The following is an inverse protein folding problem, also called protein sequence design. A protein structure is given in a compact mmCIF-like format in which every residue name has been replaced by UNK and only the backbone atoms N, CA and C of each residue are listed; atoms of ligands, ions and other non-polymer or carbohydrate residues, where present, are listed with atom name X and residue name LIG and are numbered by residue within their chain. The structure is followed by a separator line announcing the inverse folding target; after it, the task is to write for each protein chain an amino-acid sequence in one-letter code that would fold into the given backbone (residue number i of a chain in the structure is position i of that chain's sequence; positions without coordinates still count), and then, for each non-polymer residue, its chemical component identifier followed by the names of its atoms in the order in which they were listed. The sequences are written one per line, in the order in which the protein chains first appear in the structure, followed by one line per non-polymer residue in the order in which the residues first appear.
data_IF_378070910316
#
_entry.id   IF_378070910316
#
_cell.length_a   1.000
_cell.length_b   1.000
_cell.length_c   1.000
_cell.angle_alpha   90.00
_cell.angle_beta   90.00
_cell.angle_gamma   90.00
#
_symmetry.space_group_name_H-M   'P 1'
#
loop_
_entity.id
_entity.type
_entity.pdbx_description
1 polymer ?
#
# COMPACT_ATOMS: atom_id res chain seq x y z
N UNK A 1 -12.49 16.96 -4.88
CA UNK A 1 -10.83 17.23 -4.93
C UNK A 1 -9.75 16.65 -4.87
N UNK A 2 -8.78 16.76 -5.81
CA UNK A 2 -7.33 15.92 -5.94
C UNK A 2 -6.56 16.10 -4.49
N UNK A 3 -6.40 14.52 -3.89
CA UNK A 3 -5.88 14.94 -2.92
C UNK A 3 -4.25 15.27 -3.34
N UNK A 4 -3.50 16.30 -2.17
CA UNK A 4 -2.50 16.61 -2.84
C UNK A 4 -1.09 15.21 -2.73
N UNK A 5 -0.51 15.34 -4.02
CA UNK A 5 0.25 14.22 -4.20
C UNK A 5 1.64 14.40 -2.39
N UNK A 6 1.65 12.81 -1.92
CA UNK A 6 2.07 12.89 -0.66
C UNK A 6 3.69 13.53 -1.28
N UNK A 7 4.30 14.46 -0.25
CA UNK A 7 5.84 14.68 -0.24
C UNK A 7 6.58 13.35 0.47
N UNK A 8 7.53 12.22 -0.35
CA UNK A 8 7.87 11.29 0.39
C UNK A 8 9.41 11.97 0.67
N UNK A 9 9.87 11.96 1.54
CA UNK A 9 11.13 12.04 1.95
C UNK A 9 12.35 11.80 0.91
N UNK A 10 13.19 12.37 0.74
CA UNK A 10 14.08 12.43 0.16
C UNK A 10 15.22 11.51 0.92
N UNK A 11 15.49 10.06 0.46
CA UNK A 11 16.27 9.42 1.52
C UNK A 11 16.23 8.31 0.49
N UNK A 12 17.65 7.71 0.61
CA UNK A 12 18.39 6.39 -0.51
C UNK A 12 17.30 5.58 -0.82
N UNK A 13 17.48 4.99 -2.00
CA UNK A 13 16.16 4.41 -2.50
C UNK A 13 16.98 2.67 -2.60
N UNK A 14 16.40 1.95 -2.63
CA UNK A 14 16.60 0.30 -2.69
C UNK A 14 15.51 -0.13 -3.33
N UNK A 15 15.48 -0.69 -4.71
CA UNK A 15 14.47 -1.82 -5.18
C UNK A 15 14.72 -2.60 -4.58
N UNK A 16 13.66 -3.59 -4.52
CA UNK A 16 13.84 -4.96 -4.19
C UNK A 16 12.58 -5.99 -4.28
N UNK A 17 12.87 -7.15 -4.01
CA UNK A 17 11.57 -8.00 -4.70
C UNK A 17 9.83 -7.84 -4.05
N UNK A 18 9.00 -8.11 -4.60
CA UNK A 18 7.84 -8.05 -3.99
C UNK A 18 7.46 -8.89 -2.87
N UNK A 19 8.45 -9.89 -2.49
CA UNK A 19 8.46 -10.77 -1.63
C UNK A 19 9.35 -9.97 -0.57
N UNK A 20 10.09 -9.13 -0.49
CA UNK A 20 11.02 -8.91 0.32
C UNK A 20 10.30 -7.75 0.94
N UNK A 21 9.56 -6.73 0.19
CA UNK A 21 8.89 -5.59 0.59
C UNK A 21 7.58 -6.48 1.24
N UNK A 22 6.75 -7.44 1.01
CA UNK A 22 5.94 -7.85 1.63
C UNK A 22 6.39 -8.36 3.21
N UNK A 23 7.80 -8.75 3.25
CA UNK A 23 8.33 -9.30 4.50
C UNK A 23 8.35 -7.88 5.13
N UNK A 24 9.17 -6.69 4.93
CA UNK A 24 9.33 -5.88 5.41
C UNK A 24 8.57 -5.20 6.02
N UNK A 25 7.35 -5.20 5.19
CA UNK A 25 6.37 -4.22 5.38
C UNK A 25 5.40 -4.91 6.53
N UNK A 26 5.37 -6.36 6.39
CA UNK A 26 4.78 -7.43 7.67
C UNK A 26 5.57 -7.16 9.30
N UNK A 27 6.96 -7.55 8.98
CA UNK A 27 7.69 -7.39 10.28
C UNK A 27 8.06 -6.37 10.83
N UNK A 28 7.68 -5.21 9.89
CA UNK A 28 6.94 -3.59 10.64
C UNK A 28 6.11 -3.23 11.15
N UNK A 29 5.13 -4.31 11.00
CA UNK A 29 3.51 -4.62 11.39
C UNK A 29 2.91 -3.55 10.52
N UNK A 30 3.01 -2.84 9.47
CA UNK A 30 2.56 -1.82 9.22
C UNK A 30 0.79 -1.68 9.30
N UNK A 31 0.22 -2.98 8.64
CA UNK A 31 -1.27 -3.18 8.73
C UNK A 31 -1.90 -2.76 9.61
N UNK A 32 -1.15 -3.59 10.62
CA UNK A 32 -1.41 -3.73 12.37
C UNK A 32 -1.72 -2.38 12.92
N UNK A 33 -0.50 -1.64 12.74
CA UNK A 33 -0.24 -0.33 13.14
C UNK A 33 -1.26 0.44 12.91
N UNK A 34 -1.94 0.64 11.27
CA UNK A 34 -3.15 1.17 10.92
C UNK A 34 -4.12 0.60 11.62
N UNK A 35 -4.55 -0.63 11.03
CA UNK A 35 -5.92 -1.18 12.18
C UNK A 35 -5.96 -0.89 13.55
N UNK A 36 -5.12 -0.41 14.60
CA UNK A 36 -4.79 0.36 15.52
C UNK A 36 -5.28 1.70 15.83
N UNK A 37 -5.19 2.54 14.99
CA UNK A 37 -5.21 3.68 14.99
C UNK A 37 -3.86 4.68 14.78
N UNK A 38 -2.30 3.77 15.31
CA UNK A 38 -1.13 4.50 15.46
C UNK A 38 -0.71 4.94 14.01
N UNK A 39 -1.44 4.65 12.69
CA UNK A 39 -1.68 4.65 11.29
C UNK A 39 -2.62 5.59 10.44
N UNK A 40 -2.21 6.67 10.22
CA UNK A 40 -3.28 7.30 8.79
C UNK A 40 -3.37 6.39 7.64
N UNK A 41 -4.80 5.99 7.03
CA UNK A 41 -4.62 5.80 5.73
C UNK A 41 -5.06 6.62 4.96
N UNK A 42 -4.97 7.22 3.67
CA UNK A 42 -5.66 7.68 2.54
C UNK A 42 -5.61 7.27 1.36
N UNK A 43 -6.91 6.87 0.85
CA UNK A 43 -7.12 6.53 -0.80
C UNK A 43 -6.76 7.61 -1.90
N UNK A 44 -5.71 7.54 -2.24
CA UNK A 44 -4.67 8.15 -3.12
C UNK A 44 -5.13 7.91 -4.54
N UNK A 45 -6.02 6.86 -5.10
CA UNK A 45 -6.57 6.86 -6.47
C UNK A 45 -7.72 5.23 -6.00
N UNK A 46 -8.75 5.03 -6.74
CA UNK A 46 -9.67 3.74 -6.61
C UNK A 46 -10.21 4.11 -8.18
N UNK A 47 -10.32 2.60 -8.40
CA UNK A 47 -11.09 2.36 -9.83
C UNK A 47 -11.56 1.09 -9.42
N UNK A 48 -12.74 0.40 -10.41
CA UNK A 48 -13.53 -0.92 -10.10
C UNK A 48 -11.73 -2.17 -10.64
N UNK A 49 -11.85 -2.93 -9.75
CA UNK A 49 -11.06 -3.81 -9.98
C UNK A 49 -11.42 -4.34 -11.80
N UNK A 50 -10.50 -4.92 -12.33
CA UNK A 50 -10.27 -5.60 -13.85
C UNK A 50 -11.00 -6.76 -13.76
N UNK A 51 -11.52 -6.85 -14.41
CA UNK A 51 -11.97 -8.02 -14.68
C UNK A 51 -11.14 -9.67 -14.45
N UNK A 52 -9.99 -9.37 -14.95
CA UNK A 52 -9.29 -10.13 -15.19
C UNK A 52 -8.59 -10.77 -13.94
N UNK A 53 -8.61 -9.45 -13.08
CA UNK A 53 -8.64 -9.82 -11.14
C UNK A 53 -9.27 -11.00 -10.83
N UNK A 54 -10.13 -11.58 -11.08
CA UNK A 54 -11.31 -12.71 -10.32
C UNK A 54 -11.99 -12.19 -9.46
N UNK A 55 -11.84 -10.71 -8.80
CA UNK A 55 -12.59 -10.35 -7.88
C UNK A 55 -13.94 -10.60 -8.19
N UNK A 56 -14.73 -10.53 -6.05
CA UNK A 56 -15.93 -10.14 -6.58
C UNK A 56 -16.61 -9.00 -7.15
N UNK A 57 -17.68 -9.13 -8.17
CA UNK A 57 -18.36 -7.86 -8.49
C UNK A 57 -18.68 -6.83 -7.56
N UNK A 58 -18.16 -6.08 -8.27
CA UNK A 58 -18.57 -4.41 -7.12
C UNK A 58 -17.20 -3.80 -6.52
N UNK A 59 -16.10 -5.33 -6.44
CA UNK A 59 -14.55 -4.90 -6.15
C UNK A 59 -14.00 -3.56 -6.44
N UNK A 60 -13.04 -2.99 -5.69
CA UNK A 60 -12.54 -1.56 -5.87
C UNK A 60 -10.91 -2.01 -6.07
N UNK A 61 -9.68 -1.54 -6.67
CA UNK A 61 -8.90 -1.73 -7.01
C UNK A 61 -8.67 -0.05 -5.75
N UNK A 62 -7.57 -0.30 -5.27
CA UNK A 62 -7.02 1.40 -4.28
C UNK A 62 -5.95 1.11 -4.10
N UNK A 63 -5.55 2.27 -4.53
CA UNK A 63 -3.67 2.93 -3.81
C UNK A 63 -4.14 3.36 -2.70
N UNK A 64 -3.60 3.25 -1.20
CA UNK A 64 -3.66 3.87 -0.07
C UNK A 64 -2.42 4.14 0.07
N UNK A 65 -2.37 5.19 0.65
CA UNK A 65 -0.96 5.57 1.48
C UNK A 65 -1.40 5.79 2.69
N UNK A 66 -0.48 5.48 3.56
CA UNK A 66 0.20 5.29 4.92
C UNK A 66 0.46 6.22 5.78
N UNK A 67 0.23 6.62 6.80
CA UNK A 67 0.92 8.18 7.47
C UNK A 67 1.04 7.60 9.00
N UNK A 68 2.35 8.48 9.51
CA UNK A 68 2.71 8.26 10.80
C UNK A 68 2.78 9.69 10.90
N UNK A 69 1.64 10.47 11.79
CA UNK A 69 1.79 11.85 11.46
C UNK A 69 1.58 12.17 10.69
N UNK A 70 2.42 13.10 10.02
CA UNK A 70 2.12 13.97 8.80
C UNK A 70 2.88 13.71 7.52
N UNK A 71 3.87 12.36 7.96
CA UNK A 71 4.93 11.71 7.39
C UNK A 71 4.15 10.55 6.37
N UNK A 72 4.29 10.94 4.78
CA UNK A 72 3.75 9.03 4.50
C UNK A 72 5.08 8.32 4.51
N UNK A 73 4.64 6.82 5.13
CA UNK A 73 5.63 5.50 5.51
C UNK A 73 4.89 4.70 4.73
N UNK A 74 4.25 4.51 4.14
CA UNK A 74 3.80 2.96 2.95
C UNK A 74 3.06 3.63 1.90
N UNK A 75 3.03 2.87 0.67
CA UNK A 75 2.28 3.05 -0.78
C UNK A 75 1.59 1.75 -0.88
N UNK A 76 0.57 1.32 -0.67
CA UNK A 76 0.04 -0.26 -0.79
C UNK A 76 -1.13 0.20 -2.19
N UNK A 77 -1.73 -1.07 -2.89
CA UNK A 77 -2.21 -1.87 -3.73
C UNK A 77 -3.37 -2.39 -2.41
N UNK A 78 -4.40 -2.42 -2.28
CA UNK A 78 -5.50 -3.16 -2.15
C UNK A 78 -6.91 -3.84 -2.87
N UNK A 79 -7.55 -4.42 -3.02
CA UNK A 79 -8.94 -4.59 -3.08
C UNK A 79 -9.77 -4.40 -2.37
N UNK A 80 -10.89 -3.78 -2.58
CA UNK A 80 -12.04 -3.68 -1.18
C UNK A 80 -12.98 -4.36 -2.07
N UNK A 81 -13.68 -5.11 -0.72
CA UNK A 81 -15.15 -5.55 -1.30
C UNK A 81 -16.26 -4.88 -1.15
N UNK A 82 -17.57 -5.22 -1.70
CA UNK A 82 -18.86 -3.81 -1.24
C UNK A 82 -18.88 -4.02 0.33
N UNK A 83 -18.75 -4.94 1.09
CA UNK A 83 -18.73 -5.47 2.69
C UNK A 83 -17.83 -4.35 3.07
N UNK A 84 -16.82 -3.56 2.79
CA UNK A 84 -15.56 -3.09 3.20
C UNK A 84 -14.43 -3.94 3.48
N UNK A 85 -14.59 -5.14 3.36
CA UNK A 85 -13.67 -6.51 3.36
C UNK A 85 -12.36 -6.28 2.40
N UNK A 86 -11.41 -6.80 2.82
CA UNK A 86 -10.25 -6.91 1.69
C UNK A 86 -10.44 -7.89 0.74
N UNK A 87 -10.22 -7.62 -0.68
CA UNK A 87 -10.22 -9.00 -1.27
C UNK A 87 -8.73 -9.54 -1.89
N UNK A 88 -8.53 -10.46 -2.45
CA UNK A 88 -7.44 -11.57 -2.90
C UNK A 88 -6.88 -11.88 -1.56
N UNK A 89 -5.99 -11.80 -0.88
CA UNK A 89 -5.20 -12.47 0.20
C UNK A 89 -5.25 -11.77 1.82
N UNK A 90 -6.49 -11.29 1.48
CA UNK A 90 -6.96 -10.20 2.46
C UNK A 90 -6.14 -9.05 3.37
N UNK A 91 -4.98 -8.96 2.59
CA UNK A 91 -4.01 -7.99 3.14
C UNK A 91 -3.29 -6.86 1.95
N UNK A 92 -3.15 -6.29 2.52
CA UNK A 92 -2.57 -4.36 1.55
C UNK A 92 -1.21 -5.55 1.33
N UNK A 93 -0.80 -5.04 -0.62
CA UNK A 93 0.69 -5.19 -1.28
C UNK A 93 1.15 -4.07 -0.94
N UNK A 94 2.10 -4.32 -0.70
CA UNK A 94 3.35 -2.85 -0.71
C UNK A 94 3.44 -2.14 -2.22
N UNK A 95 3.74 -1.29 -2.32
CA UNK A 95 4.32 -0.66 -3.43
C UNK A 95 5.66 0.29 -3.16
N UNK A 96 5.52 0.96 -2.28
CA UNK A 96 7.00 1.70 -1.38
C UNK A 96 6.67 1.87 -0.23
N UNK A 97 7.53 1.56 0.91
CA UNK A 97 8.25 1.62 2.23
C UNK A 97 9.25 3.28 2.40
N UNK A 98 8.69 3.27 3.44
CA UNK A 98 9.91 4.41 4.00
C UNK A 98 10.15 3.46 5.63
N UNK A 99 11.27 2.88 6.23
CA UNK A 99 11.36 2.23 7.17
C UNK A 99 13.11 2.34 7.23
N UNK A 100 13.47 2.70 8.23
CA UNK A 100 15.16 2.91 9.04
C UNK A 100 16.31 4.04 8.20
N UNK A 101 15.10 4.99 7.81
CA UNK A 101 15.90 6.19 7.03
C UNK A 101 16.27 6.04 5.59
N UNK A 102 15.32 4.48 4.69
CA UNK A 102 15.69 4.47 3.44
C UNK A 102 14.36 4.03 2.85
N UNK A 103 14.27 4.60 1.31
CA UNK A 103 12.51 4.06 0.72
C UNK A 103 12.92 2.75 0.22
N UNK A 104 12.40 1.69 0.34
CA UNK A 104 12.05 0.74 -0.58
C UNK A 104 11.06 0.58 -1.35
N UNK A 105 11.38 0.30 -2.42
CA UNK A 105 10.57 0.62 -3.91
C UNK A 105 10.27 -1.31 -4.72
N UNK A 106 8.83 -1.43 -5.06
CA UNK A 106 8.78 -2.69 -5.61
C UNK A 106 9.90 -2.71 -6.84
N UNK A 107 10.93 -3.50 -6.80
CA UNK A 107 11.51 -3.69 -8.42
C UNK A 107 10.16 -3.79 -9.32
N UNK A 108 10.71 -3.93 -10.91
CA UNK A 108 9.63 -3.98 -11.89
C UNK A 108 10.27 -5.57 -12.02
N UNK A 109 9.40 -6.44 -11.87
CA UNK A 109 9.69 -7.96 -12.24
C UNK A 109 9.86 -7.63 -13.92
N UNK A 110 10.81 -8.40 -14.92
CA UNK A 110 11.24 -8.61 -15.85
C UNK A 110 10.38 -9.34 -16.37
N UNK A 111 9.51 -9.02 -17.81
CA UNK A 111 8.48 -9.32 -18.01
C UNK A 111 8.73 -10.73 -18.79
#
# INVERSE_FOLDING_TARGET
MTTPRPEWPNLPRERVSRDELRRLFNQARLYHRLLHGELRAVVRDQHPAPAAARQRPGTVSQIVIYFDGVAPIAEVHQYVRPDGSLGASGQPDPIRLVLNGRVYLQARQPR
#
